data_IF_007039928591
#
_entry.id   IF_007039928591
#
_cell.length_a   1.000
_cell.length_b   1.000
_cell.length_c   1.000
_cell.angle_alpha   90.00
_cell.angle_beta   90.00
_cell.angle_gamma   90.00
#
_symmetry.space_group_name_H-M   'P 1'
#
loop_
_entity.id
_entity.type
_entity.pdbx_description
1 polymer ?
#
# COMPACT_ATOMS: atom_id res chain seq x y z
N UNK A 1 -1.16 -12.01 -16.06
CA UNK A 1 0.48 -10.82 -15.14
C UNK A 1 -0.16 -9.65 -14.79
N UNK A 2 0.05 -9.96 -13.22
CA UNK A 2 -1.09 -8.65 -12.25
C UNK A 2 0.81 -7.58 -12.84
N UNK A 3 0.49 -6.74 -13.33
CA UNK A 3 1.75 -5.31 -13.28
C UNK A 3 1.58 -4.70 -12.26
N UNK A 4 2.40 -4.84 -11.35
CA UNK A 4 2.63 -3.74 -10.20
C UNK A 4 3.44 -2.45 -10.37
N UNK A 5 3.26 -1.54 -10.14
CA UNK A 5 3.78 -0.36 -10.18
C UNK A 5 4.38 0.90 -9.39
N UNK A 6 5.52 1.31 -9.03
CA UNK A 6 5.56 2.24 -8.46
C UNK A 6 6.32 3.64 -8.72
N UNK A 7 5.15 4.49 -9.19
CA UNK A 7 5.59 5.90 -9.47
C UNK A 7 6.48 6.72 -8.27
N UNK A 8 7.26 7.39 -8.33
CA UNK A 8 8.16 8.37 -7.43
C UNK A 8 8.02 9.43 -8.25
N UNK A 9 7.75 10.60 -7.60
CA UNK A 9 7.79 11.87 -7.93
C UNK A 9 8.23 12.61 -6.85
N UNK A 10 8.84 13.12 -7.36
CA UNK A 10 10.24 14.36 -6.48
C UNK A 10 9.88 15.77 -7.19
N UNK A 11 9.28 16.38 -5.70
CA UNK A 11 9.16 17.83 -5.94
C UNK A 11 10.45 18.76 -5.89
N UNK A 12 10.21 19.75 -6.19
CA UNK A 12 11.31 20.69 -6.28
C UNK A 12 11.67 21.51 -5.11
N UNK A 13 11.01 21.19 -3.49
CA UNK A 13 10.78 21.46 -2.43
C UNK A 13 11.28 20.17 -1.87
N UNK A 14 11.67 19.00 -2.72
CA UNK A 14 12.60 17.61 -1.82
C UNK A 14 11.25 16.62 -1.54
N UNK A 15 10.11 17.06 -1.26
CA UNK A 15 8.95 16.21 -1.38
C UNK A 15 8.68 15.52 -2.42
N UNK A 16 8.79 13.72 -1.53
CA UNK A 16 9.05 12.91 -2.50
C UNK A 16 7.38 12.17 -2.43
N UNK A 17 6.88 11.94 -3.07
CA UNK A 17 5.39 11.20 -2.91
C UNK A 17 5.01 9.76 -3.91
N UNK A 18 4.65 9.47 -3.39
CA UNK A 18 4.93 6.97 -3.77
C UNK A 18 3.43 7.09 -3.84
N UNK A 19 3.02 6.56 -5.07
CA UNK A 19 2.16 6.08 -5.95
C UNK A 19 2.12 4.73 -6.14
N UNK A 20 1.45 3.51 -5.63
CA UNK A 20 1.64 2.06 -6.06
C UNK A 20 0.44 1.76 -6.40
N UNK A 21 0.75 0.57 -7.80
CA UNK A 21 -0.92 0.30 -8.19
C UNK A 21 -0.67 -1.41 -8.58
N UNK A 22 -1.16 -1.51 -8.50
CA UNK A 22 -1.67 -3.00 -9.17
C UNK A 22 -0.82 -3.88 -7.51
N UNK A 23 -0.92 -3.36 -6.43
CA UNK A 23 -0.45 -3.84 -5.19
C UNK A 23 -1.92 -4.34 -4.74
N UNK A 24 -2.23 -5.21 -4.01
CA UNK A 24 -3.67 -6.02 -3.60
C UNK A 24 -2.67 -5.88 -1.73
N UNK A 25 -4.04 -5.32 -0.78
CA UNK A 25 -3.72 -5.39 0.29
C UNK A 25 -2.30 -4.59 0.77
N UNK A 26 -1.95 -5.07 2.09
CA UNK A 26 -1.34 -4.06 2.75
C UNK A 26 0.44 -4.31 2.42
N UNK A 27 0.47 -5.14 1.44
CA UNK A 27 1.86 -5.53 1.01
C UNK A 27 2.47 -4.14 0.21
N UNK A 28 1.69 -3.33 -0.54
CA UNK A 28 2.11 -2.00 -0.87
C UNK A 28 3.21 -1.11 0.05
N UNK A 29 2.47 -1.57 2.04
CA UNK A 29 3.10 -0.54 2.70
C UNK A 29 4.99 -1.59 2.88
N UNK A 30 4.85 -2.30 3.12
CA UNK A 30 6.28 -3.15 2.99
C UNK A 30 7.08 -3.22 1.93
N UNK A 31 6.40 -2.90 0.45
CA UNK A 31 7.24 -2.59 -0.79
C UNK A 31 7.94 -0.89 -0.12
N UNK A 32 7.09 -0.18 0.31
CA UNK A 32 7.24 1.19 0.40
C UNK A 32 8.45 1.69 1.78
N UNK A 33 8.35 0.37 2.40
CA UNK A 33 9.37 0.67 3.97
C UNK A 33 10.53 1.08 3.29
N UNK A 34 10.95 0.08 2.95
CA UNK A 34 12.55 0.11 2.39
C UNK A 34 12.71 2.00 1.67
N UNK A 35 12.24 2.15 0.61
CA UNK A 35 11.66 3.18 0.13
C UNK A 35 12.02 4.51 0.98
N UNK A 36 10.71 4.77 1.95
CA UNK A 36 10.75 5.54 2.93
C UNK A 36 11.56 5.54 3.91
N UNK A 37 12.17 4.50 4.77
CA UNK A 37 13.83 4.65 5.29
C UNK A 37 14.88 5.18 4.58
N UNK A 38 14.96 5.36 2.87
CA UNK A 38 16.21 5.57 2.21
C UNK A 38 15.88 7.18 2.26
N UNK A 39 14.23 7.63 2.75
CA UNK A 39 14.38 8.87 1.88
C UNK A 39 13.99 9.89 2.98
N UNK A 40 14.59 9.60 4.40
CA UNK A 40 14.51 9.95 6.30
C UNK A 40 13.29 9.54 6.72
N UNK A 41 13.05 8.79 6.32
CA UNK A 41 11.63 8.30 7.24
C UNK A 41 10.06 8.87 7.64
N UNK A 42 10.07 10.08 7.04
CA UNK A 42 9.33 11.11 7.27
C UNK A 42 8.20 10.52 6.46
N UNK A 43 7.01 10.75 7.26
CA UNK A 43 5.97 10.43 6.10
C UNK A 43 4.66 11.82 6.44
N UNK A 44 4.15 12.44 5.55
CA UNK A 44 3.61 14.20 5.70
C UNK A 44 2.38 13.38 5.09
N UNK A 45 1.82 12.29 4.77
CA UNK A 45 0.78 11.99 4.47
C UNK A 45 0.41 10.51 4.18
N UNK A 46 -0.90 9.62 4.22
CA UNK A 46 -0.82 8.25 3.63
C UNK A 46 -2.24 8.00 3.38
N UNK A 47 -2.46 7.88 1.88
CA UNK A 47 -4.04 7.59 1.73
C UNK A 47 -3.85 5.89 0.83
N UNK A 48 -4.75 5.72 1.45
CA UNK A 48 -5.05 4.04 1.16
C UNK A 48 -5.70 4.14 0.12
N UNK A 49 -5.47 3.00 -1.39
CA UNK A 49 -6.68 3.17 -2.45
C UNK A 49 -7.42 1.67 -2.27
N UNK A 50 -8.36 1.92 -2.80
CA UNK A 50 -9.28 0.39 -2.67
C UNK A 50 -8.38 -0.58 -2.50
N UNK A 51 -7.63 -0.72 -3.50
CA UNK A 51 -6.85 -2.59 -4.04
C UNK A 51 -6.29 -2.68 -2.70
N UNK A 52 -5.61 -1.13 -1.67
CA UNK A 52 -5.34 -1.63 -0.29
C UNK A 52 -6.54 -2.33 0.84
N UNK A 53 -7.44 -2.42 0.46
CA UNK A 53 -8.48 -2.59 1.26
C UNK A 53 -9.34 -3.62 0.87
N UNK A 54 -8.56 -4.60 -0.14
CA UNK A 54 -9.24 -6.06 -0.66
C UNK A 54 -9.10 -7.18 0.19
N UNK A 55 -7.81 -7.00 0.61
CA UNK A 55 -7.37 -8.06 1.53
C UNK A 55 -8.24 -7.98 3.13
N UNK A 56 -8.36 -6.77 3.62
CA UNK A 56 -9.16 -6.44 5.02
C UNK A 56 -10.73 -7.45 4.76
N UNK A 57 -11.33 -7.33 3.29
CA UNK A 57 -12.39 -7.93 3.30
C UNK A 57 -12.57 -9.92 3.36
N UNK A 58 -11.03 -10.25 2.28
CA UNK A 58 -11.55 -11.39 2.10
C UNK A 58 -11.17 -12.26 3.22
N UNK A 59 -9.91 -11.33 4.09
CA UNK A 59 -9.90 -12.46 5.59
C UNK A 59 -11.15 -12.08 6.85
N UNK A 60 -12.13 -11.06 6.75
CA UNK A 60 -12.82 -10.60 7.30
C UNK A 60 -14.06 -11.78 7.07
N UNK A 61 -14.35 -12.25 5.71
CA UNK A 61 -15.82 -13.16 5.41
C UNK A 61 -15.05 -14.28 5.78
N UNK A 62 -13.46 -14.50 5.47
CA UNK A 62 -13.39 -16.12 5.36
C UNK A 62 -13.32 -16.16 7.25
N UNK A 63 -13.04 -15.42 7.80
CA UNK A 63 -13.23 -15.46 9.40
C UNK A 63 -14.87 -15.73 9.44
N UNK A 64 -15.56 -15.12 9.22
CA UNK A 64 -17.35 -15.15 9.31
C UNK A 64 -18.09 -16.52 8.87
N UNK A 65 -17.07 -16.97 7.64
CA UNK A 65 -17.82 -18.48 7.17
C UNK A 65 -17.53 -19.15 8.69
N UNK A 66 -15.71 -19.19 8.87
CA UNK A 66 -15.81 -20.48 9.67
C UNK A 66 -16.33 -20.36 11.03
N UNK A 67 -16.98 -19.11 11.61
CA UNK A 67 -18.21 -19.27 12.53
C UNK A 67 -19.50 -19.44 11.76
N UNK A 68 -19.83 -19.55 11.06
CA UNK A 68 -20.94 -20.19 10.83
C UNK A 68 -21.48 -21.60 10.16
N UNK A 69 -20.66 -22.65 10.43
CA UNK A 69 -20.63 -23.85 10.20
C UNK A 69 -20.07 -24.51 11.82
#
# INVERSE_FOLDING_TARGET
>A
MDLQEIEVIIGKDGQVQLLVRGVKGLTCLELTQELEAVLGGQIEAREMTPEAQEIIKEQVEQWQRQKSG
#
